data_IF_474532714736
#
_entry.id   IF_474532714736
#
_cell.length_a   1.000
_cell.length_b   1.000
_cell.length_c   1.000
_cell.angle_alpha   90.00
_cell.angle_beta   90.00
_cell.angle_gamma   90.00
#
_symmetry.space_group_name_H-M   'P 1'
#
loop_
_entity.id
_entity.type
_entity.pdbx_description
1 polymer ?
#
# COMPACT_ATOMS: atom_id res chain seq x y z
N UNK A 1 23.31 -13.48 20.00
CA UNK A 1 22.46 -14.51 20.52
C UNK A 1 21.10 -14.51 21.45
N UNK A 2 20.03 -14.19 20.86
CA UNK A 2 18.99 -13.52 21.84
C UNK A 2 18.67 -14.67 22.88
N UNK A 3 18.59 -14.51 24.27
CA UNK A 3 18.38 -15.68 24.69
C UNK A 3 16.64 -16.21 24.27
N UNK A 4 16.33 -17.15 25.54
CA UNK A 4 14.85 -18.07 24.93
C UNK A 4 14.00 -17.36 25.74
N UNK A 5 13.78 -16.45 25.88
CA UNK A 5 12.75 -15.45 26.86
C UNK A 5 12.09 -14.13 25.89
N UNK A 6 13.02 -13.96 24.87
CA UNK A 6 12.28 -13.01 23.76
C UNK A 6 11.42 -13.09 22.73
N UNK A 7 10.24 -12.40 22.86
CA UNK A 7 9.50 -12.32 22.36
C UNK A 7 9.96 -12.04 20.24
N UNK A 8 9.70 -13.04 19.34
CA UNK A 8 10.41 -12.60 18.17
C UNK A 8 9.88 -11.20 17.43
N UNK A 9 11.13 -10.44 16.84
CA UNK A 9 10.38 -8.91 16.04
C UNK A 9 9.33 -8.85 14.73
N UNK A 10 8.68 -8.38 15.03
CA UNK A 10 7.59 -8.48 14.40
C UNK A 10 7.82 -8.71 12.60
N UNK A 11 8.68 -7.80 12.34
CA UNK A 11 9.59 -7.76 11.08
C UNK A 11 10.26 -9.10 10.73
N UNK A 12 10.76 -9.88 11.39
CA UNK A 12 11.74 -11.32 11.30
C UNK A 12 10.50 -12.39 10.92
N UNK A 13 9.08 -11.92 11.80
CA UNK A 13 8.03 -13.54 11.20
C UNK A 13 7.45 -13.11 9.22
N UNK A 14 8.11 -12.32 8.79
CA UNK A 14 8.24 -11.93 7.44
C UNK A 14 8.86 -12.22 6.56
N UNK A 15 8.90 -13.13 5.44
CA UNK A 15 9.53 -13.67 4.14
C UNK A 15 9.64 -12.31 3.13
N UNK A 16 8.81 -11.33 3.49
CA UNK A 16 8.89 -10.39 2.06
C UNK A 16 7.90 -9.27 3.44
N UNK A 17 8.50 -8.17 3.50
CA UNK A 17 7.81 -7.25 4.38
C UNK A 17 6.61 -6.32 3.51
N UNK A 18 5.56 -5.79 4.15
CA UNK A 18 4.99 -4.88 3.88
C UNK A 18 3.94 -5.22 2.34
N UNK A 19 3.98 -4.34 1.14
CA UNK A 19 3.60 -4.69 -0.13
C UNK A 19 4.55 -5.31 -0.77
N UNK A 20 5.61 -5.35 -0.68
CA UNK A 20 6.84 -6.30 -1.45
C UNK A 20 6.66 -7.67 -1.45
N UNK A 21 5.34 -8.07 -0.30
CA UNK A 21 5.24 -9.36 -0.16
C UNK A 21 3.83 -10.12 -1.18
N UNK A 22 3.95 -8.89 -2.48
CA UNK A 22 2.46 -9.00 -3.35
C UNK A 22 3.32 -10.27 -4.65
N UNK A 23 2.33 -10.90 -5.49
CA UNK A 23 2.88 -11.95 -6.17
C UNK A 23 3.01 -10.53 -7.77
N UNK A 24 4.24 -10.64 -8.02
CA UNK A 24 4.54 -9.55 -9.42
C UNK A 24 3.67 -9.54 -10.08
N UNK A 25 3.63 -8.51 -10.43
CA UNK A 25 2.43 -8.22 -11.92
C UNK A 25 2.41 -9.19 -13.11
N UNK A 26 3.38 -9.60 -13.46
CA UNK A 26 3.51 -10.41 -14.26
C UNK A 26 3.00 -11.82 -14.40
N UNK A 27 3.60 -12.49 -12.83
CA UNK A 27 2.90 -13.86 -12.55
C UNK A 27 1.47 -13.62 -12.28
N UNK A 28 0.46 -12.47 -11.66
CA UNK A 28 -0.67 -12.54 -11.28
C UNK A 28 -1.51 -12.24 -12.58
N UNK A 29 -0.96 -11.99 -13.47
CA UNK A 29 -1.39 -11.86 -14.69
C UNK A 29 -1.42 -12.92 -15.59
N UNK A 30 -0.20 -14.12 -15.10
CA UNK A 30 -0.42 -14.89 -15.76
C UNK A 30 -1.28 -16.22 -15.41
N UNK A 31 -0.98 -15.92 -14.28
CA UNK A 31 -2.73 -16.74 -13.03
C UNK A 31 -4.31 -16.20 -13.58
N UNK A 32 -4.32 -15.45 -13.65
CA UNK A 32 -5.75 -14.83 -13.92
C UNK A 32 -5.97 -14.93 -15.11
N UNK A 33 -4.93 -15.18 -16.23
CA UNK A 33 -5.50 -15.66 -17.58
C UNK A 33 -5.49 -17.36 -17.20
N UNK A 34 -5.52 -17.81 -16.49
CA UNK A 34 -6.37 -19.05 -16.76
C UNK A 34 -7.18 -20.06 -15.84
N UNK A 35 -7.80 -18.66 -14.82
CA UNK A 35 -8.99 -18.97 -13.98
C UNK A 35 -9.87 -18.52 -14.96
N UNK A 36 -11.30 -20.03 -14.79
CA UNK A 36 -12.21 -19.34 -15.68
C UNK A 36 -13.03 -18.73 -15.21
N UNK A 37 -13.21 -17.92 -16.68
CA UNK A 37 -14.19 -16.57 -16.28
C UNK A 37 -15.25 -17.17 -16.07
N UNK A 38 -16.57 -16.27 -15.09
CA UNK A 38 -17.40 -17.23 -14.66
C UNK A 38 -18.67 -16.87 -15.73
N UNK A 39 -19.09 -17.90 -15.82
CA UNK A 39 -20.21 -17.93 -16.60
C UNK A 39 -21.34 -17.16 -16.73
N UNK A 40 -21.62 -15.42 -16.12
CA UNK A 40 -22.11 -14.76 -15.92
C UNK A 40 -21.71 -12.85 -16.61
N UNK A 41 -22.32 -12.57 -17.01
CA UNK A 41 -21.64 -10.87 -17.53
C UNK A 41 -21.68 -10.24 -16.43
N UNK A 42 -20.61 -9.24 -16.37
CA UNK A 42 -20.60 -8.31 -15.13
C UNK A 42 -21.51 -7.60 -15.80
N UNK A 43 -22.62 -6.87 -14.70
CA UNK A 43 -23.54 -6.51 -14.09
C UNK A 43 -23.24 -5.12 -14.62
N UNK A 44 -23.86 -4.60 -15.77
CA UNK A 44 -23.76 -2.47 -16.17
C UNK A 44 -23.25 -1.63 -15.15
N UNK A 45 -23.60 -1.83 -14.23
CA UNK A 45 -23.83 -1.07 -12.67
C UNK A 45 -22.31 -0.88 -12.06
N UNK A 46 -21.65 -2.22 -12.80
CA UNK A 46 -19.78 -2.40 -12.57
C UNK A 46 -19.39 -1.43 -13.26
N UNK A 47 -18.53 -0.29 -12.74
CA UNK A 47 -18.16 0.75 -13.31
C UNK A 47 -16.56 0.32 -13.64
N UNK A 48 -16.02 -0.04 -12.60
CA UNK A 48 -14.79 -0.71 -12.10
C UNK A 48 -14.32 -2.01 -11.66
N UNK A 49 -14.28 -3.04 -12.57
CA UNK A 49 -14.18 -4.28 -12.42
C UNK A 49 -12.98 -5.04 -12.54
N UNK A 50 -12.63 -6.22 -12.66
CA UNK A 50 -11.67 -7.06 -12.50
C UNK A 50 -10.88 -6.76 -13.53
N UNK A 51 -11.91 -6.62 -15.03
CA UNK A 51 -11.59 -6.43 -16.14
C UNK A 51 -10.55 -4.92 -16.55
N UNK A 52 -10.62 -4.09 -15.87
CA UNK A 52 -9.41 -2.76 -15.46
C UNK A 52 -8.64 -3.25 -14.30
N UNK A 53 -7.18 -2.93 -14.63
CA UNK A 53 -6.58 -2.82 -14.00
C UNK A 53 -6.60 -1.87 -12.98
N UNK A 54 -7.87 -1.12 -12.05
CA UNK A 54 -7.37 -0.20 -11.38
C UNK A 54 -7.62 -0.28 -9.61
N UNK A 55 -7.42 0.58 -9.07
CA UNK A 55 -6.78 0.04 -7.64
C UNK A 55 -8.31 -0.67 -6.89
N UNK A 56 -9.18 -0.19 -7.02
CA UNK A 56 -10.65 -0.06 -6.29
C UNK A 56 -11.74 -0.90 -6.99
N UNK A 57 -12.71 -1.78 -7.05
CA UNK A 57 -14.07 -1.94 -7.32
C UNK A 57 -15.13 -0.85 -7.74
N UNK A 58 -15.19 -0.54 -8.19
CA UNK A 58 -16.54 0.62 -8.34
C UNK A 58 -17.42 0.21 -8.73
N UNK A 59 -19.03 0.06 -7.83
CA UNK A 59 -20.39 -0.67 -8.23
C UNK A 59 -21.32 0.98 -7.97
N UNK A 60 -21.81 1.31 -9.04
CA UNK A 60 -22.99 1.81 -9.30
C UNK A 60 -24.01 1.82 -8.72
N UNK A 61 -24.57 2.32 -7.51
CA UNK A 61 -26.03 2.16 -7.06
C UNK A 61 -27.28 2.86 -7.56
N UNK A 62 -26.70 4.12 -7.92
CA UNK A 62 -27.75 5.05 -8.53
C UNK A 62 -26.55 5.96 -9.34
N UNK A 63 -27.25 7.03 -9.79
CA UNK A 63 -26.89 8.24 -10.72
C UNK A 63 -26.00 9.01 -9.90
N UNK A 64 -26.25 9.32 -8.51
CA UNK A 64 -25.80 10.04 -7.69
C UNK A 64 -24.67 9.07 -6.46
N UNK A 65 -24.61 7.78 -6.62
CA UNK A 65 -23.92 6.98 -5.44
C UNK A 65 -23.22 6.21 -6.11
N UNK A 66 -21.98 6.04 -6.14
CA UNK A 66 -21.20 4.52 -6.29
C UNK A 66 -20.52 4.09 -4.98
N UNK A 67 -20.30 2.44 -4.81
CA UNK A 67 -19.60 2.22 -3.42
C UNK A 67 -18.54 1.56 -4.37
N UNK A 68 -17.18 2.07 -3.45
CA UNK A 68 -15.94 1.67 -3.69
C UNK A 68 -15.42 0.48 -2.83
N UNK A 69 -14.91 -0.66 -2.81
CA UNK A 69 -14.45 -1.74 -2.49
C UNK A 69 -13.13 -2.40 -2.67
N UNK A 70 -12.30 -2.05 -1.61
CA UNK A 70 -10.90 -2.96 -2.03
C UNK A 70 -10.77 -3.65 -0.62
N UNK A 71 -9.66 -4.61 -0.79
CA UNK A 71 -9.03 -5.27 0.05
C UNK A 71 -7.14 -5.05 0.05
N UNK A 72 -6.77 -4.76 0.92
CA UNK A 72 -5.12 -4.79 1.04
C UNK A 72 -4.88 -5.67 2.42
N UNK A 73 -3.83 -6.45 2.46
CA UNK A 73 -3.34 -6.80 4.21
C UNK A 73 -2.15 -7.25 3.17
N UNK A 74 -0.70 -7.32 4.45
CA UNK A 74 0.38 -7.77 4.15
C UNK A 74 0.96 -7.86 5.92
N UNK A 75 2.39 -8.97 5.19
CA UNK A 75 3.16 -8.81 6.53
C UNK A 75 4.05 -7.66 7.43
N UNK A 76 4.16 -7.94 8.08
CA UNK A 76 4.87 -6.55 9.10
C UNK A 76 6.34 -5.92 8.44
N UNK A 77 6.09 -4.82 8.08
CA UNK A 77 7.24 -4.13 7.63
C UNK A 77 7.92 -3.26 8.80
N UNK A 78 7.56 -3.09 10.01
CA UNK A 78 7.81 -2.54 11.48
C UNK A 78 7.99 -3.71 12.19
N UNK A 79 8.71 -3.62 13.52
CA UNK A 79 9.22 -4.08 15.13
C UNK A 79 7.83 -3.88 15.90
N UNK A 80 7.24 -2.61 15.85
CA UNK A 80 6.19 -2.00 16.91
C UNK A 80 5.06 -2.89 16.12
N UNK A 81 3.73 -3.18 16.92
CA UNK A 81 2.79 -3.97 16.75
C UNK A 81 1.89 -3.10 16.65
N UNK A 82 1.71 -1.85 17.11
CA UNK A 82 0.54 -0.59 16.61
C UNK A 82 1.42 -0.14 15.76
N UNK A 83 2.21 0.34 15.30
CA UNK A 83 2.44 1.06 14.15
C UNK A 83 2.54 0.33 12.65
N UNK A 84 2.45 -0.95 12.90
CA UNK A 84 2.33 -1.82 11.87
C UNK A 84 0.62 -2.12 11.52
N UNK A 85 -0.02 -1.73 12.79
CA UNK A 85 -1.76 -1.81 12.45
C UNK A 85 -2.04 -0.49 11.57
N UNK A 86 -1.62 0.13 11.97
CA UNK A 86 -1.56 1.47 11.65
C UNK A 86 -1.03 1.64 10.18
N UNK A 87 -0.03 1.15 10.22
CA UNK A 87 0.32 1.21 8.52
C UNK A 87 -0.72 0.29 7.28
N UNK A 88 -0.92 -0.96 8.04
CA UNK A 88 -1.34 -1.68 6.97
C UNK A 88 -3.15 -0.88 6.90
N UNK A 89 -3.90 -0.37 7.83
CA UNK A 89 -5.34 0.32 7.99
C UNK A 89 -5.03 1.80 6.55
N UNK A 90 -3.50 2.25 6.97
CA UNK A 90 -3.37 3.39 6.21
C UNK A 90 -3.55 2.80 4.69
N UNK A 91 -3.10 1.82 4.57
CA UNK A 91 -2.57 0.92 3.13
C UNK A 91 -3.77 0.86 2.70
N UNK A 92 -4.81 -0.11 3.04
CA UNK A 92 -5.61 -0.76 2.71
C UNK A 92 -6.83 0.88 2.73
N UNK A 93 -6.60 1.66 3.00
CA UNK A 93 -7.44 3.02 2.93
C UNK A 93 -7.14 3.73 1.69
N UNK A 94 -5.99 3.32 1.42
CA UNK A 94 -5.41 4.28 0.08
C UNK A 94 -5.95 4.46 -0.89
N UNK A 95 -6.52 2.83 -1.37
CA UNK A 95 -7.10 2.50 -2.35
C UNK A 95 -8.36 3.18 -2.78
N UNK A 96 -8.91 3.09 -1.86
CA UNK A 96 -10.53 3.78 -1.50
C UNK A 96 -10.04 5.56 -1.96
N UNK A 97 -9.09 6.56 -1.33
CA UNK A 97 -9.59 7.80 -1.69
C UNK A 97 -8.00 7.91 -2.54
N UNK A 98 -7.47 6.67 -4.01
CA UNK A 98 -7.04 7.25 -5.05
C UNK A 98 -8.53 6.71 -5.93
N UNK A 99 -9.28 6.46 -5.84
CA UNK A 99 -10.43 6.02 -6.53
C UNK A 99 -11.14 7.37 -6.45
N UNK A 100 -10.77 8.75 -5.26
CA UNK A 100 -11.30 10.01 -4.99
C UNK A 100 -12.84 9.61 -4.09
N UNK A 101 -12.97 8.76 -3.36
CA UNK A 101 -13.91 8.41 -2.45
C UNK A 101 -13.83 8.44 -1.44
N UNK A 102 -14.75 8.59 -0.45
CA UNK A 102 -14.66 8.90 0.99
C UNK A 102 -15.18 7.40 1.38
N UNK A 103 -14.19 7.02 2.29
CA UNK A 103 -14.47 5.61 3.41
C UNK A 103 -15.61 5.90 3.97
N UNK A 104 -16.38 4.84 4.33
CA UNK A 104 -17.39 4.59 5.21
C UNK A 104 -17.48 3.74 6.51
N UNK A 105 -16.71 2.41 6.12
CA UNK A 105 -16.75 1.28 6.95
C UNK A 105 -15.43 0.72 6.52
N UNK A 106 -14.94 -0.70 7.55
CA UNK A 106 -13.68 -1.32 7.53
C UNK A 106 -13.56 -2.61 7.72
N UNK A 107 -13.57 -3.69 7.37
CA UNK A 107 -13.96 -5.04 7.99
C UNK A 107 -12.24 -5.59 8.31
N UNK A 108 -11.67 -5.95 9.32
CA UNK A 108 -10.41 -6.19 9.61
C UNK A 108 -10.20 -7.84 9.27
N UNK A 109 -8.57 -8.14 8.31
CA UNK A 109 -8.14 -9.14 8.20
C UNK A 109 -6.98 -9.74 8.99
N UNK A 110 -7.20 -10.88 9.53
CA UNK A 110 -6.04 -11.33 10.85
C UNK A 110 -5.64 -12.54 10.41
N UNK A 111 -4.65 -12.84 10.25
CA UNK A 111 -3.91 -14.28 10.57
C UNK A 111 -2.54 -13.80 11.14
N UNK A 112 -2.55 -14.86 12.31
CA UNK A 112 -1.49 -14.73 13.02
C UNK A 112 -1.03 -16.06 13.69
N UNK A 113 0.53 -16.02 13.96
CA UNK A 113 1.11 -17.37 14.57
C UNK A 113 1.21 -17.51 15.96
N UNK A 114 -0.37 -17.74 16.37
CA UNK A 114 -0.45 -17.82 17.90
C UNK A 114 0.55 -18.80 18.70
N UNK A 115 0.61 -19.64 18.48
CA UNK A 115 2.27 -20.24 18.89
C UNK A 115 3.30 -19.32 18.94
N UNK A 116 3.52 -18.71 17.94
CA UNK A 116 4.71 -18.39 17.89
C UNK A 116 4.70 -16.68 18.15
N UNK A 117 3.67 -16.51 18.50
CA UNK A 117 3.01 -14.97 19.51
C UNK A 117 2.65 -14.92 20.65
N UNK A 118 3.24 -16.29 21.75
CA UNK A 118 3.02 -16.70 22.56
C UNK A 118 1.34 -17.05 23.38
N UNK A 119 0.65 -16.36 22.65
CA UNK A 119 -0.91 -16.23 22.90
C UNK A 119 -1.74 -17.20 23.10
N UNK A 120 -1.08 -18.53 23.07
CA UNK A 120 -1.79 -19.92 23.84
C UNK A 120 -1.14 -20.39 24.56
N UNK A 121 -1.52 -20.10 26.26
CA UNK A 121 -0.79 -21.54 27.16
C UNK A 121 -2.49 -21.93 27.30
N UNK A 122 -2.71 -22.71 27.32
CA UNK A 122 -4.43 -23.73 27.46
C UNK A 122 -3.63 -24.40 28.69
N UNK A 123 -4.20 -23.98 29.87
CA UNK A 123 -4.10 -24.35 31.12
C UNK A 123 -4.61 -25.59 31.05
N UNK A 124 -4.07 -26.98 30.97
CA UNK A 124 -4.79 -28.15 31.72
C UNK A 124 -3.83 -28.34 32.50
N UNK A 125 -5.14 -27.78 33.52
CA UNK A 125 -5.41 -28.68 34.89
C UNK A 125 -5.04 -30.02 34.26
N UNK A 126 -3.96 -30.61 34.74
CA UNK A 126 -3.66 -31.93 35.34
C UNK A 126 -4.59 -31.74 37.01
N UNK A 127 -5.58 -32.07 36.93
CA UNK A 127 -5.89 -32.48 38.53
C UNK A 127 -6.21 -33.89 38.45
N UNK A 128 -4.64 -34.63 39.55
CA UNK A 128 -4.61 -35.87 39.43
C UNK A 128 -5.35 -36.27 40.51
N UNK A 129 -6.77 -36.71 40.80
CA UNK A 129 -7.47 -37.14 41.09
C UNK A 129 -8.52 -38.43 40.81
N UNK A 130 -7.91 -39.88 40.91
CA UNK A 130 -8.31 -40.98 40.82
C UNK A 130 -9.58 -40.64 39.08
N UNK A 131 -9.23 -41.15 38.42
CA UNK A 131 -10.10 -41.68 37.18
C UNK A 131 -11.48 -41.51 36.58
N UNK A 132 -12.01 -40.03 36.90
CA UNK A 132 -12.95 -39.50 35.58
C UNK A 132 -12.25 -38.14 34.78
N UNK A 133 -11.96 -38.34 33.41
CA UNK A 133 -11.67 -37.46 32.74
C UNK A 133 -12.73 -35.91 32.57
N UNK A 134 -12.99 -35.17 33.23
CA UNK A 134 -14.20 -34.06 33.00
C UNK A 134 -13.19 -32.97 32.49
N UNK A 135 -13.17 -32.40 31.61
CA UNK A 135 -12.66 -31.63 30.57
C UNK A 135 -14.26 -30.38 30.86
N UNK A 136 -13.66 -29.52 32.02
CA UNK A 136 -13.96 -28.77 32.43
C UNK A 136 -13.43 -27.26 31.96
N UNK A 137 -14.16 -26.57 30.78
CA UNK A 137 -13.85 -25.31 30.61
C UNK A 137 -14.28 -24.00 31.41
N UNK A 138 -13.47 -23.78 32.16
CA UNK A 138 -13.71 -22.52 33.30
C UNK A 138 -12.72 -21.60 32.22
N UNK A 139 -13.55 -20.39 32.27
CA UNK A 139 -13.14 -19.07 31.86
C UNK A 139 -12.17 -18.89 33.07
N UNK A 140 -11.03 -17.73 33.03
CA UNK A 140 -10.05 -17.28 33.69
C UNK A 140 -10.63 -16.58 34.80
N UNK A 141 -10.27 -15.87 36.01
CA UNK A 141 -10.51 -14.66 36.32
C UNK A 141 -10.11 -13.36 35.98
N UNK A 142 -10.57 -11.95 36.03
CA UNK A 142 -10.34 -11.16 35.04
C UNK A 142 -9.06 -10.48 35.52
N UNK A 143 -8.26 -11.05 36.31
CA UNK A 143 -6.99 -10.39 36.96
C UNK A 143 -6.05 -11.72 36.35
N UNK A 144 -5.78 -12.90 35.49
CA UNK A 144 -4.83 -13.80 35.27
C UNK A 144 -5.39 -14.19 33.49
N UNK A 145 -5.65 -13.15 32.61
CA UNK A 145 -5.57 -12.95 31.57
C UNK A 145 -3.94 -13.11 31.52
N UNK A 146 -3.74 -13.56 29.89
CA UNK A 146 -2.17 -14.31 29.62
C UNK A 146 -1.99 -12.69 29.01
N UNK A 147 -0.33 -12.35 29.31
CA UNK A 147 0.08 -10.92 28.70
C UNK A 147 0.31 -10.64 27.39
N UNK A 148 -0.32 -11.95 26.15
CA UNK A 148 0.40 -12.15 25.29
C UNK A 148 -0.72 -11.86 24.31
N UNK A 149 -2.02 -11.46 24.39
CA UNK A 149 -3.31 -10.89 23.91
C UNK A 149 -2.70 -9.55 23.32
N UNK A 150 -1.59 -9.09 24.51
CA UNK A 150 -1.79 -7.36 24.29
C UNK A 150 -0.84 -7.38 22.91
N UNK A 151 -0.04 -8.24 22.19
CA UNK A 151 0.81 -8.30 20.50
C UNK A 151 -0.63 -7.64 19.50
N UNK A 152 -1.39 -8.68 19.32
CA UNK A 152 -2.76 -9.02 18.61
C UNK A 152 -3.62 -7.72 18.97
N UNK A 153 -3.80 -7.26 20.17
CA UNK A 153 -4.75 -6.00 20.24
C UNK A 153 -4.01 -4.39 20.11
N UNK A 154 -2.93 -4.71 20.01
CA UNK A 154 -2.10 -3.75 19.95
C UNK A 154 -2.19 -3.30 18.05
N UNK A 155 -1.42 -4.33 17.39
CA UNK A 155 -1.76 -4.25 16.07
C UNK A 155 -3.54 -4.00 15.69
N UNK A 156 -4.36 -4.47 16.18
CA UNK A 156 -5.80 -3.57 16.08
C UNK A 156 -6.28 -2.67 16.86
N UNK A 157 -5.82 -1.96 17.76
CA UNK A 157 -5.65 -1.03 18.20
C UNK A 157 -5.13 0.26 17.26
N UNK A 158 -3.89 -0.22 16.54
CA UNK A 158 -3.53 0.75 15.56
C UNK A 158 -4.18 0.96 14.65
N UNK A 159 -4.86 -0.07 13.86
CA UNK A 159 -5.51 -0.17 13.03
C UNK A 159 -6.53 0.53 12.99
N UNK A 160 -7.19 0.36 13.80
CA UNK A 160 -8.72 1.38 14.40
C UNK A 160 -8.02 2.84 15.10
N UNK A 161 -7.54 2.93 15.59
CA UNK A 161 -6.96 4.38 15.55
C UNK A 161 -6.83 4.90 14.35
N UNK A 162 -6.03 4.57 13.33
CA UNK A 162 -6.37 5.01 11.52
C UNK A 162 -7.79 4.69 11.00
N UNK A 163 -8.35 3.84 11.59
CA UNK A 163 -10.12 4.35 11.26
C UNK A 163 -10.71 5.92 11.95
N UNK A 164 -10.49 5.48 12.94
CA UNK A 164 -10.92 6.75 13.91
C UNK A 164 -10.32 7.99 13.31
N UNK A 165 -8.56 8.25 12.87
CA UNK A 165 -8.47 9.27 11.76
C UNK A 165 -9.16 9.64 10.61
N UNK A 166 -9.73 8.60 10.22
CA UNK A 166 -10.53 8.38 9.16
C UNK A 166 -12.01 8.97 9.16
N UNK A 167 -12.52 8.89 10.32
CA UNK A 167 -13.94 9.25 10.68
C UNK A 167 -14.62 7.93 10.45
N UNK A 168 -14.43 6.38 10.82
CA UNK A 168 -15.28 5.30 10.25
C UNK A 168 -14.58 4.49 11.48
N UNK A 169 -15.34 3.05 11.42
CA UNK A 169 -15.30 2.49 12.02
C UNK A 169 -14.85 0.87 11.75
N UNK A 170 -14.05 0.45 12.28
CA UNK A 170 -13.88 -1.59 11.83
C UNK A 170 -15.10 -1.78 12.60
N UNK A 171 -16.32 -2.24 11.90
CA UNK A 171 -17.58 -3.01 11.73
C UNK A 171 -17.31 -4.57 11.97
N UNK A 172 -16.16 -5.21 11.62
CA UNK A 172 -16.26 -6.71 11.76
C UNK A 172 -14.91 -7.39 11.40
N UNK A 173 -14.91 -8.66 11.22
CA UNK A 173 -13.70 -8.90 10.61
C UNK A 173 -13.83 -10.56 10.36
N UNK A 174 -12.81 -11.00 10.12
CA UNK A 174 -12.42 -12.23 10.15
C UNK A 174 -10.51 -12.56 10.68
N UNK A 175 -10.69 -13.29 11.51
CA UNK A 175 -9.24 -13.96 11.98
C UNK A 175 -9.13 -15.84 11.96
N UNK A 176 -8.21 -15.46 11.25
CA UNK A 176 -7.58 -17.46 11.40
C UNK A 176 -6.04 -17.53 11.97
N UNK A 177 -6.07 -19.01 12.44
CA UNK A 177 -4.37 -18.85 13.34
C UNK A 177 -3.52 -19.42 11.87
N UNK A 178 -2.89 -18.58 11.74
CA UNK A 178 -1.29 -19.31 10.67
C UNK A 178 -0.24 -19.04 11.16
N UNK A 179 0.64 -19.37 9.92
CA UNK A 179 2.16 -19.35 10.17
C UNK A 179 2.70 -18.26 10.11
N UNK A 180 2.11 -17.12 9.24
CA UNK A 180 2.55 -15.71 9.10
C UNK A 180 1.64 -14.90 10.19
N UNK A 181 2.71 -13.73 10.00
CA UNK A 181 1.81 -12.74 10.79
C UNK A 181 0.98 -11.34 9.51
N UNK A 182 -0.25 -11.63 9.13
CA UNK A 182 -0.82 -11.33 8.19
C UNK A 182 -2.18 -10.00 9.02
N UNK A 183 -2.10 -8.97 8.66
CA UNK A 183 -3.24 -7.93 9.24
C UNK A 183 -3.46 -7.15 7.93
N UNK A 184 -4.81 -6.39 7.84
CA UNK A 184 -5.45 -5.35 6.70
C UNK A 184 -6.82 -5.31 6.51
N UNK A 185 -7.22 -4.58 5.46
CA UNK A 185 -8.51 -4.63 6.35
C UNK A 185 -9.53 -5.05 4.37
N UNK A 186 -10.47 -5.13 4.64
CA UNK A 186 -11.60 -4.62 3.46
C UNK A 186 -12.21 -2.96 3.79
N UNK A 187 -11.89 -2.11 2.96
CA UNK A 187 -12.12 -0.59 2.87
C UNK A 187 -13.26 -0.73 2.13
N UNK A 188 -14.31 -0.14 2.53
CA UNK A 188 -15.92 -0.07 1.75
C UNK A 188 -15.90 1.73 1.60
N UNK A 189 -15.94 2.55 0.57
CA UNK A 189 -15.96 3.92 0.55
C UNK A 189 -17.50 4.49 -0.57
N UNK A 190 -17.65 5.55 -0.58
CA UNK A 190 -18.51 6.06 -1.37
C UNK A 190 -18.09 6.91 -2.47
N UNK A 191 -18.50 7.74 -3.15
CA UNK A 191 -18.49 8.22 -4.07
C UNK A 191 -19.78 8.91 -5.46
N UNK A 192 -19.47 10.26 -5.77
CA UNK A 192 -20.33 10.48 -7.08
C UNK A 192 -19.71 9.58 -8.15
N UNK A 193 -20.41 9.12 -8.24
CA UNK A 193 -20.22 8.09 -10.19
C UNK A 193 -19.24 8.96 -11.15
N UNK A 194 -19.98 10.60 -11.04
CA UNK A 194 -19.12 11.95 -11.83
C UNK A 194 -18.13 12.13 -11.86
N UNK A 195 -17.31 11.96 -10.56
CA UNK A 195 -15.77 12.18 -10.00
C UNK A 195 -15.07 11.24 -9.88
N UNK A 196 -15.39 9.90 -10.96
CA UNK A 196 -14.52 8.65 -10.60
C UNK A 196 -13.40 9.14 -11.65
N UNK A 197 -11.91 9.12 -10.87
CA UNK A 197 -10.51 9.17 -11.29
C UNK A 197 -10.48 7.90 -11.70
N UNK A 198 -10.17 7.30 -13.28
CA UNK A 198 -9.56 5.93 -13.10
C UNK A 198 -7.70 6.76 -13.95
N UNK A 199 -7.61 5.29 -13.64
CA UNK A 199 -5.88 5.54 -14.31
C UNK A 199 -5.45 5.46 -15.93
N UNK A 200 -7.03 5.00 -16.34
CA UNK A 200 -6.87 5.24 -17.84
C UNK A 200 -7.40 6.61 -18.40
N UNK A 201 -6.72 7.63 -17.68
CA UNK A 201 -7.92 9.19 -18.45
C UNK A 201 -6.51 10.10 -18.82
N UNK A 202 -5.33 9.37 -18.22
CA UNK A 202 -4.30 10.62 -18.28
C UNK A 202 -4.08 11.31 -20.08
N UNK A 203 -3.58 12.55 -19.88
CA UNK A 203 -3.41 13.14 -21.19
C UNK A 203 -2.28 13.66 -21.27
N UNK A 204 -2.01 14.06 -23.01
CA UNK A 204 -1.21 14.34 -23.36
C UNK A 204 -1.23 15.93 -23.11
N UNK A 205 0.22 16.08 -22.42
CA UNK A 205 0.47 17.55 -21.90
C UNK A 205 0.31 18.36 -20.17
N UNK A 206 -0.87 16.78 -19.36
CA UNK A 206 -0.80 16.85 -18.14
C UNK A 206 0.78 17.03 -17.23
N UNK A 207 0.56 17.66 -16.62
CA UNK A 207 1.50 17.32 -15.37
C UNK A 207 1.57 16.34 -14.34
N UNK A 208 2.26 15.53 -14.05
CA UNK A 208 2.32 14.23 -13.27
C UNK A 208 2.64 15.21 -11.86
N UNK A 209 1.90 14.85 -10.58
CA UNK A 209 2.27 14.92 -9.40
C UNK A 209 2.42 13.71 -8.68
N UNK A 210 3.12 13.85 -7.23
CA UNK A 210 3.44 12.91 -6.24
C UNK A 210 3.17 13.37 -4.89
N UNK A 211 2.30 12.68 -4.33
CA UNK A 211 1.86 13.20 -3.20
C UNK A 211 3.01 12.85 -1.56
N UNK A 212 3.50 11.79 -1.67
CA UNK A 212 4.47 11.61 -0.89
C UNK A 212 6.22 11.59 -1.16
N UNK A 213 6.49 11.65 -0.72
CA UNK A 213 8.48 11.31 -1.06
C UNK A 213 8.89 9.48 -0.82
N UNK A 214 9.30 9.20 -2.03
CA UNK A 214 9.64 7.99 -2.26
C UNK A 214 10.78 7.26 -1.04
N UNK A 215 10.94 5.65 -0.76
CA UNK A 215 12.08 5.09 -0.24
C UNK A 215 12.04 4.72 0.87
N UNK A 216 9.98 4.55 1.40
CA UNK A 216 10.01 3.76 2.19
C UNK A 216 10.43 2.03 2.18
N UNK A 217 10.40 1.19 1.03
CA UNK A 217 11.02 0.09 0.91
C UNK A 217 12.21 0.09 1.68
N UNK A 218 13.22 0.89 0.89
CA UNK A 218 14.59 1.06 1.39
C UNK A 218 14.96 1.25 2.72
N UNK A 219 14.09 2.27 3.70
CA UNK A 219 14.27 1.98 4.94
C UNK A 219 13.63 1.18 5.72
N UNK A 220 12.36 0.20 5.09
CA UNK A 220 11.92 -1.04 5.32
C UNK A 220 13.67 -2.48 5.40
N UNK A 221 14.03 -2.19 4.11
CA UNK A 221 15.56 -2.39 4.11
C UNK A 221 16.17 -2.75 5.03
N UNK A 222 16.54 -1.20 5.56
CA UNK A 222 17.35 -0.87 6.10
C UNK A 222 16.70 -1.15 7.57
N UNK A 223 16.22 -1.57 7.93
CA UNK A 223 15.44 -1.85 9.47
C UNK A 223 15.44 -3.06 9.52
N UNK A 224 15.17 -3.57 8.29
CA UNK A 224 15.30 -5.43 8.86
C UNK A 224 16.84 -5.82 9.35
N UNK A 225 18.11 -5.49 8.68
CA UNK A 225 19.09 -5.05 8.69
C UNK A 225 19.55 -4.49 10.02
N UNK A 226 18.78 -3.64 10.90
CA UNK A 226 18.96 -2.95 12.01
C UNK A 226 19.97 -1.68 11.72
N UNK A 227 19.75 -1.40 10.77
CA UNK A 227 20.70 -0.46 9.93
C UNK A 227 19.42 1.47 10.21
N UNK A 228 18.78 1.36 10.03
CA UNK A 228 17.77 2.24 10.28
C UNK A 228 18.11 3.07 11.77
N UNK A 229 17.92 4.46 11.95
CA UNK A 229 17.93 5.32 12.71
C UNK A 229 16.59 5.22 13.79
N UNK A 230 16.18 5.91 14.90
CA UNK A 230 15.38 5.82 15.30
C UNK A 230 14.06 7.14 14.63
N UNK A 231 15.14 8.24 14.66
CA UNK A 231 14.71 9.45 13.92
C UNK A 231 14.09 9.02 12.09
N UNK A 232 15.27 7.84 11.74
CA UNK A 232 14.40 7.84 9.93
C UNK A 232 13.31 6.66 10.31
N UNK A 233 13.14 5.97 11.14
CA UNK A 233 11.90 5.17 11.73
C UNK A 233 10.91 6.21 11.99
N UNK A 234 11.12 7.41 12.88
CA UNK A 234 9.78 8.14 12.99
C UNK A 234 9.39 8.67 11.41
N UNK A 235 10.45 9.19 11.07
CA UNK A 235 10.09 9.60 9.40
C UNK A 235 9.23 8.87 8.66
N UNK A 236 9.39 7.44 8.56
CA UNK A 236 9.15 5.86 8.14
C UNK A 236 7.16 5.85 8.48
N UNK A 237 7.25 6.00 10.00
CA UNK A 237 6.08 5.47 10.51
C UNK A 237 4.83 6.91 9.87
N UNK A 238 5.76 8.14 10.22
CA UNK A 238 5.10 9.64 9.56
C UNK A 238 4.40 9.39 8.52
N UNK A 239 5.00 8.85 7.49
CA UNK A 239 4.46 9.02 5.96
C UNK A 239 3.96 7.20 5.52
N UNK A 240 4.03 6.51 6.47
CA UNK A 240 3.29 4.98 5.92
C UNK A 240 2.05 5.43 6.73
N UNK A 241 1.99 5.97 7.78
CA UNK A 241 0.91 6.06 8.42
C UNK A 241 -0.48 7.40 8.29
N UNK A 242 0.35 8.14 6.94
CA UNK A 242 -0.38 9.54 6.67
C UNK A 242 -1.26 8.85 5.96
N UNK A 243 -2.72 9.58 5.78
CA UNK A 243 -4.02 8.79 4.88
C UNK A 243 -4.19 10.20 4.11
N UNK A 244 -4.08 9.57 2.76
CA UNK A 244 -4.31 10.06 1.51
C UNK A 244 -5.53 10.78 1.11
N UNK A 245 -6.08 11.22 2.40
CA UNK A 245 -7.47 12.53 2.34
C UNK A 245 -7.39 13.44 1.21
N UNK A 246 -6.14 13.96 0.73
CA UNK A 246 -6.17 14.62 -0.57
C UNK A 246 -6.96 13.89 -1.83
N UNK A 247 -6.96 12.52 -1.90
CA UNK A 247 -7.50 12.22 -2.88
C UNK A 247 -9.10 12.52 -2.87
N UNK A 248 -10.07 12.38 -1.73
CA UNK A 248 -11.66 12.95 -1.64
C UNK A 248 -11.59 14.46 -2.58
N UNK A 249 -10.64 15.01 -2.34
CA UNK A 249 -10.82 16.41 -2.81
C UNK A 249 -10.35 16.69 -4.37
N UNK A 250 -9.01 16.07 -4.65
CA UNK A 250 -8.93 15.59 -5.99
C UNK A 250 -9.73 15.02 -6.75
N UNK A 251 -10.79 13.86 -6.41
CA UNK A 251 -11.89 13.35 -6.74
C UNK A 251 -12.51 14.33 -7.38
N UNK A 252 -12.96 15.30 -6.88
CA UNK A 252 -14.00 16.62 -7.46
C UNK A 252 -13.23 17.33 -8.36
N UNK A 253 -11.92 17.35 -8.81
CA UNK A 253 -11.36 18.26 -9.67
C UNK A 253 -11.61 18.21 -10.89
N UNK A 254 -11.88 18.95 -12.14
CA UNK A 254 -12.56 18.24 -13.08
C UNK A 254 -11.09 17.89 -14.30
N UNK A 255 -10.14 19.08 -13.94
CA UNK A 255 -8.54 19.31 -14.47
C UNK A 255 -7.96 18.29 -13.56
N UNK A 256 -8.41 17.51 -12.99
CA UNK A 256 -7.62 15.70 -12.76
C UNK A 256 -8.43 14.73 -13.55
N UNK A 257 -6.99 14.31 -14.30
CA UNK A 257 -7.61 13.46 -15.33
C UNK A 257 -7.29 12.06 -14.87
N UNK A 258 -6.42 11.51 -14.14
CA UNK A 258 -6.04 10.07 -13.83
C UNK A 258 -5.47 10.43 -12.24
N UNK A 259 -5.44 9.04 -11.46
CA UNK A 259 -5.14 9.29 -10.51
C UNK A 259 -5.21 7.63 -9.81
N UNK A 260 -4.11 7.18 -9.17
CA UNK A 260 -3.79 6.32 -8.35
C UNK A 260 -3.19 6.44 -7.19
N UNK A 261 -2.40 5.10 -6.49
CA UNK A 261 -1.73 5.37 -5.30
C UNK A 261 -0.21 4.62 -5.84
N UNK A 262 0.97 4.73 -5.08
CA UNK A 262 2.20 4.56 -5.68
C UNK A 262 2.74 3.08 -4.53
N UNK A 263 2.10 2.55 -4.46
CA UNK A 263 2.47 1.17 -3.31
C UNK A 263 3.46 0.53 -4.13
N UNK A 264 3.35 -1.46 -3.45
CA UNK A 264 3.68 -2.54 -4.25
C UNK A 264 4.90 -2.60 -5.30
N UNK A 265 4.08 -1.82 -6.58
CA UNK A 265 5.23 -2.00 -7.80
C UNK A 265 6.29 -0.41 -7.53
N UNK A 266 5.90 0.01 -6.88
CA UNK A 266 6.90 1.64 -6.74
C UNK A 266 6.46 2.28 -7.77
N UNK A 267 7.32 3.77 -7.68
CA UNK A 267 7.02 4.95 -9.22
C UNK A 267 6.65 4.09 -10.19
N UNK A 268 8.24 3.49 -10.81
CA UNK A 268 7.97 2.68 -11.78
C UNK A 268 7.12 1.95 -12.62
N UNK A 269 6.43 1.17 -12.15
CA UNK A 269 5.41 -0.02 -12.03
C UNK A 269 4.25 1.23 -12.40
N UNK A 270 3.53 1.85 -11.67
CA UNK A 270 2.28 2.38 -11.18
C UNK A 270 2.12 3.47 -12.14
N UNK A 271 3.06 4.10 -12.47
CA UNK A 271 3.62 4.90 -13.55
C UNK A 271 3.38 4.13 -14.93
N UNK A 272 3.57 3.08 -15.36
CA UNK A 272 3.84 2.32 -16.14
C UNK A 272 2.35 2.04 -16.46
N UNK A 273 1.61 1.78 -15.32
CA UNK A 273 0.01 1.29 -15.91
C UNK A 273 -0.52 2.11 -16.03
N UNK A 274 -0.70 3.30 -15.77
CA UNK A 274 -1.14 4.85 -16.29
C UNK A 274 -1.03 5.40 -17.62
N UNK A 275 0.61 4.91 -18.11
CA UNK A 275 0.93 5.29 -19.37
C UNK A 275 0.18 4.02 -20.05
N UNK A 276 0.27 3.12 -20.06
CA UNK A 276 -0.11 1.84 -21.05
C UNK A 276 -1.88 1.79 -21.27
N UNK A 277 -2.60 2.23 -19.62
CA UNK A 277 -4.00 2.10 -19.97
C UNK A 277 -4.73 3.82 -20.91
N UNK A 278 -4.02 4.51 -20.77
CA UNK A 278 -3.78 5.76 -21.35
C UNK A 278 -3.41 5.95 -22.83
N UNK A 279 -2.65 4.72 -23.35
CA UNK A 279 -1.33 5.40 -24.24
C UNK A 279 -0.78 6.24 -24.46
N UNK A 280 -0.37 6.51 -23.71
CA UNK A 280 1.28 7.75 -23.38
C UNK A 280 2.06 7.31 -22.84
N UNK A 281 3.25 8.32 -23.26
CA UNK A 281 4.34 8.13 -22.19
C UNK A 281 4.51 8.90 -20.97
N UNK A 282 4.91 8.40 -20.04
CA UNK A 282 4.68 9.02 -18.60
C UNK A 282 6.78 9.91 -18.31
N UNK A 283 6.40 10.80 -18.86
CA UNK A 283 8.19 11.69 -18.87
C UNK A 283 8.51 11.97 -17.03
N UNK A 284 9.20 11.46 -16.53
CA UNK A 284 10.06 12.01 -15.12
C UNK A 284 11.45 12.48 -15.15
N UNK A 285 11.05 13.32 -14.60
CA UNK A 285 12.39 14.41 -14.10
C UNK A 285 12.89 13.84 -12.96
N UNK A 286 13.61 13.04 -13.20
CA UNK A 286 14.64 12.43 -11.27
C UNK A 286 15.03 13.65 -10.00
N UNK A 287 15.16 14.65 -10.63
CA UNK A 287 15.86 15.42 -9.97
C UNK A 287 14.61 16.53 -8.96
N UNK A 288 13.32 16.22 -9.32
CA UNK A 288 12.09 17.03 -8.87
C UNK A 288 11.31 15.71 -8.05
N UNK A 289 11.94 14.59 -7.88
CA UNK A 289 11.04 13.24 -7.39
C UNK A 289 11.60 13.60 -5.71
N UNK A 290 10.67 13.58 -4.86
CA UNK A 290 10.60 13.59 -3.91
C UNK A 290 11.23 12.37 -2.77
N UNK A 291 12.24 12.28 -2.53
CA UNK A 291 12.57 11.20 -1.19
C UNK A 291 12.95 11.35 0.11
N UNK A 292 12.57 10.26 1.07
CA UNK A 292 12.79 10.81 2.14
C UNK A 292 14.44 10.47 2.32
N UNK A 293 14.72 11.03 3.80
CA UNK A 293 16.40 11.71 3.41
C UNK A 293 17.29 10.49 3.76
N UNK A 294 18.24 10.41 2.81
CA UNK A 294 19.42 9.65 2.91
C UNK A 294 18.68 8.60 2.51
N UNK A 295 17.39 8.04 1.89
CA UNK A 295 17.00 7.16 0.81
C UNK A 295 17.94 6.64 -0.32
N UNK A 296 18.19 7.46 -1.27
CA UNK A 296 19.18 7.65 -2.25
C UNK A 296 20.73 6.46 -1.56
N UNK A 297 21.43 7.32 -0.79
CA UNK A 297 22.39 6.76 0.26
C UNK A 297 22.46 5.70 0.67
N UNK A 298 21.38 5.22 1.38
CA UNK A 298 20.96 3.67 1.50
C UNK A 298 20.90 3.17 0.92
N UNK A 299 20.59 3.05 -0.60
CA UNK A 299 19.92 2.38 -1.75
C UNK A 299 21.50 2.24 -2.45
N UNK A 300 22.03 3.25 -2.87
CA UNK A 300 23.65 2.73 -3.44
C UNK A 300 24.56 2.10 -2.11
N UNK A 301 24.10 1.93 -0.55
CA UNK A 301 24.42 0.73 0.27
C UNK A 301 23.71 -0.04 0.41
N UNK A 302 23.05 -0.67 -1.00
CA UNK A 302 22.66 -1.95 -1.16
C UNK A 302 21.37 -2.33 -0.10
N UNK A 303 20.93 -1.46 0.51
CA UNK A 303 19.61 -1.24 1.37
C UNK A 303 18.12 -1.00 0.57
N UNK A 304 17.92 -2.75 -0.28
CA UNK A 304 17.27 -2.63 -1.16
C UNK A 304 16.05 -3.89 -0.71
N UNK A 305 15.32 -3.95 -0.88
CA UNK A 305 14.08 -5.04 -1.11
C UNK A 305 14.20 -6.07 -2.27
N UNK A 306 13.95 -7.50 -1.83
CA UNK A 306 14.15 -8.11 -2.66
C UNK A 306 13.13 -8.14 -3.46
N UNK A 307 11.65 -7.19 -3.48
CA UNK A 307 10.19 -6.44 -4.70
C UNK A 307 10.88 -5.34 -4.95
N UNK A 308 12.20 -4.68 -5.06
CA UNK A 308 12.93 -3.84 -6.31
C UNK A 308 13.25 -5.04 -7.50
N UNK A 309 13.60 -5.94 -6.99
CA UNK A 309 14.39 -6.55 -8.47
C UNK A 309 13.99 -7.25 -8.74
N UNK A 310 12.35 -7.66 -8.38
CA UNK A 310 11.07 -8.69 -8.90
C UNK A 310 10.88 -7.74 -9.66
N UNK A 311 10.12 -6.46 -9.19
CA UNK A 311 9.50 -5.35 -9.96
C UNK A 311 10.40 -5.17 -11.32
N UNK A 312 11.74 -4.64 -11.12
CA UNK A 312 12.91 -4.52 -12.42
C UNK A 312 12.57 -5.61 -13.43
N UNK A 313 12.48 -6.59 -12.92
CA UNK A 313 12.54 -8.06 -13.25
C UNK A 313 11.02 -8.41 -14.55
N UNK A 314 9.69 -7.91 -13.51
CA UNK A 314 8.64 -7.93 -14.09
C UNK A 314 8.46 -6.66 -15.08
N UNK A 315 8.86 -5.62 -14.97
CA UNK A 315 8.36 -4.55 -15.88
C UNK A 315 9.46 -3.42 -16.44
N UNK A 316 10.47 -3.64 -16.15
CA UNK A 316 12.42 -2.97 -16.52
C UNK A 316 11.93 -2.74 -17.97
N UNK A 317 11.61 -3.71 -18.81
CA UNK A 317 11.11 -3.28 -20.58
C UNK A 317 10.86 -1.81 -20.79
N UNK A 318 9.38 -1.94 -20.00
CA UNK A 318 8.94 -0.34 -20.11
C UNK A 318 9.87 0.63 -19.07
N UNK A 319 10.54 0.59 -18.89
CA UNK A 319 11.62 1.68 -18.50
C UNK A 319 12.71 1.92 -19.36
N UNK A 320 12.37 3.44 -19.48
CA UNK A 320 13.50 4.23 -20.20
C UNK A 320 14.72 5.15 -19.14
N UNK A 321 15.49 5.04 -19.03
CA UNK A 321 16.49 6.01 -18.37
C UNK A 321 17.26 6.84 -18.85
N UNK A 322 17.23 8.13 -19.41
CA UNK A 322 17.87 9.02 -20.19
C UNK A 322 18.90 9.48 -19.08
N UNK A 323 20.04 9.60 -19.39
CA UNK A 323 21.19 10.35 -18.16
C UNK A 323 21.86 9.24 -17.86
N UNK A 324 22.94 9.47 -16.65
CA UNK A 324 23.85 8.85 -16.07
C UNK A 324 23.16 8.90 -14.27
N UNK A 325 23.09 7.48 -13.45
CA UNK A 325 22.82 7.24 -12.31
C UNK A 325 23.74 7.59 -11.65
N UNK A 326 24.53 8.47 -11.73
CA UNK A 326 25.77 9.29 -11.33
C UNK A 326 26.17 8.41 -9.79
N UNK A 327 26.03 7.36 -9.24
CA UNK A 327 26.73 6.96 -8.61
C UNK A 327 25.49 5.36 -8.22
N UNK A 328 24.36 5.26 -8.66
CA UNK A 328 23.78 4.16 -8.74
C UNK A 328 22.59 4.36 -7.43
N UNK A 329 21.44 3.79 -7.67
CA UNK A 329 20.43 3.52 -6.90
C UNK A 329 18.82 4.33 -7.07
N UNK A 330 19.55 4.78 -8.21
CA UNK A 330 17.80 5.34 -8.70
C UNK A 330 17.00 4.23 -9.51
N UNK A 331 17.63 3.40 -9.98
CA UNK A 331 16.62 2.14 -10.50
C UNK A 331 16.18 1.20 -9.38
N UNK A 332 16.75 1.06 -8.26
CA UNK A 332 16.28 0.29 -7.35
C UNK A 332 14.98 1.59 -6.67
N UNK A 333 15.46 2.67 -6.80
CA UNK A 333 14.18 3.47 -6.47
C UNK A 333 13.12 3.47 -7.09
N UNK A 334 13.25 3.51 -8.01
CA UNK A 334 12.08 3.83 -9.11
C UNK A 334 11.17 2.17 -9.19
N UNK A 335 11.74 1.77 -8.95
CA UNK A 335 11.33 0.11 -8.80
C UNK A 335 11.41 -0.19 -7.23
N UNK A 336 11.25 0.86 -6.05
CA UNK A 336 11.13 0.52 -4.74
C UNK A 336 9.84 0.08 -4.08
N UNK A 337 9.27 -0.83 -3.55
CA UNK A 337 7.85 -1.01 -2.89
C UNK A 337 7.78 0.11 -2.12
N UNK A 338 6.52 1.04 -2.06
CA UNK A 338 6.14 2.11 -1.57
C UNK A 338 4.89 1.28 -0.84
N UNK A 339 5.30 0.88 0.99
CA UNK A 339 4.09 0.50 1.67
C UNK A 339 3.60 1.63 1.94
N UNK A 340 2.07 1.94 1.80
CA UNK A 340 1.68 3.07 1.83
C UNK A 340 1.93 4.50 1.17
N UNK A 341 2.60 4.40 0.56
CA UNK A 341 2.94 5.92 -0.54
C UNK A 341 2.20 6.41 -1.02
N UNK A 342 2.21 7.69 -1.76
CA UNK A 342 1.12 8.55 -1.80
C UNK A 342 0.33 8.46 -3.31
N UNK A 343 -0.49 9.22 -3.48
CA UNK A 343 -1.13 9.72 -4.59
C UNK A 343 -0.17 10.05 -6.02
N UNK A 344 -0.49 9.20 -7.13
CA UNK A 344 -0.03 9.74 -8.21
C UNK A 344 -1.03 10.51 -9.08
N UNK A 345 -0.95 11.51 -9.39
CA UNK A 345 -2.17 12.23 -9.97
C UNK A 345 -1.52 12.68 -11.62
N UNK A 346 -2.40 12.55 -12.61
CA UNK A 346 -1.91 13.76 -13.67
C UNK A 346 -3.07 14.66 -13.72
N UNK A 347 -2.78 15.51 -14.10
CA UNK A 347 -3.72 16.80 -14.09
C UNK A 347 -3.23 18.37 -15.44
N UNK A 348 -4.13 19.07 -15.24
CA UNK A 348 -3.90 20.05 -16.61
C UNK A 348 -2.59 20.63 -16.07
N UNK A 349 -1.65 20.82 -16.89
CA UNK A 349 -0.66 21.59 -16.30
C UNK A 349 -0.32 22.72 -16.05
N UNK A 350 -1.63 24.10 -16.53
CA UNK A 350 -2.26 25.08 -16.13
C UNK A 350 -2.73 24.98 -14.83
N UNK A 351 -3.29 24.02 -14.24
CA UNK A 351 -4.04 23.76 -12.58
C UNK A 351 -3.53 23.03 -11.69
N UNK A 352 -1.88 23.45 -11.86
CA UNK A 352 -1.11 21.86 -10.90
C UNK A 352 -0.95 22.75 -9.50
N UNK A 353 -1.18 24.29 -9.67
CA UNK A 353 -0.95 25.02 -8.28
C UNK A 353 -2.49 24.72 -7.36
N UNK A 354 -3.26 24.55 -8.10
CA UNK A 354 -4.70 24.16 -7.39
C UNK A 354 -4.30 22.77 -7.07
N UNK A 355 -3.98 21.73 -7.48
CA UNK A 355 -3.75 20.33 -7.08
C UNK A 355 -2.72 20.30 -5.67
N UNK A 356 -1.71 20.90 -5.88
CA UNK A 356 -0.81 21.53 -5.02
C UNK A 356 -1.10 21.80 -4.11
N UNK A 357 -2.06 22.81 -4.02
CA UNK A 357 -2.89 23.59 -2.87
C UNK A 357 -3.64 22.11 -1.90
N UNK A 358 -4.30 21.44 -2.68
CA UNK A 358 -5.35 20.36 -2.37
C UNK A 358 -4.60 19.52 -1.40
N UNK A 359 -2.95 19.20 -2.01
CA UNK A 359 -2.45 18.44 -1.10
C UNK A 359 -1.64 19.07 0.19
N UNK A 360 -1.28 20.62 0.15
CA UNK A 360 -0.72 21.33 0.76
C UNK A 360 -1.76 21.26 2.47
N UNK A 361 -3.35 21.20 1.61
CA UNK A 361 -4.44 21.53 2.86
C UNK A 361 -4.77 20.51 4.01
N UNK A 362 -4.32 18.75 2.89
CA UNK A 362 -4.02 17.75 3.60
C UNK A 362 -2.52 17.73 4.04
N UNK A 363 -1.74 18.65 4.49
CA UNK A 363 -0.63 18.58 5.01
C UNK A 363 0.22 17.64 4.36
N UNK A 364 -0.19 17.59 2.93
CA UNK A 364 1.21 17.27 2.11
C UNK A 364 1.83 18.14 1.09
N UNK A 365 3.38 17.83 1.16
CA UNK A 365 4.12 18.84 0.22
C UNK A 365 3.68 18.90 -1.46
N UNK A 366 2.89 17.53 -1.66
CA UNK A 366 3.44 17.42 -3.27
C UNK A 366 4.49 17.94 -4.20
N UNK A 367 4.67 17.48 -5.29
CA UNK A 367 5.50 17.56 -6.27
C UNK A 367 5.64 17.25 -7.39
N UNK A 368 5.49 18.59 -8.18
CA UNK A 368 5.27 18.12 -10.43
C UNK A 368 6.53 17.19 -10.55
N UNK A 369 6.49 16.10 -10.69
CA UNK A 369 7.69 15.18 -11.31
C UNK A 369 8.08 15.01 -12.47
N UNK A 370 7.23 15.89 -13.22
CA UNK A 370 7.18 15.26 -14.63
C UNK A 370 5.92 15.94 -15.38
N UNK A 371 5.75 15.20 -16.76
CA UNK A 371 4.66 15.38 -17.75
C UNK A 371 3.98 14.27 -18.78
N UNK A 372 3.40 14.36 -18.70
CA UNK A 372 2.57 13.05 -20.15
C UNK A 372 2.89 13.63 -21.21
N UNK A 373 3.62 12.34 -22.00
CA UNK A 373 3.76 13.13 -23.78
C UNK A 373 3.23 11.91 -24.38
N UNK A 374 3.06 12.00 -25.86
CA UNK A 374 2.39 11.49 -26.80
C UNK A 374 3.83 10.20 -26.56
N UNK A 375 2.88 9.07 -26.58
CA UNK A 375 3.85 7.89 -27.33
C UNK A 375 4.66 7.56 -28.83
N UNK A 376 5.56 7.72 -29.08
CA UNK A 376 6.49 7.83 -30.07
C UNK A 376 5.85 7.07 -30.85
N UNK A 377 5.92 7.49 -32.43
CA UNK A 377 4.97 6.64 -33.59
C UNK A 377 5.25 5.35 -33.56
N UNK A 378 4.91 4.26 -33.20
CA UNK A 378 5.50 2.66 -33.79
C UNK A 378 6.46 2.11 -32.21
N UNK A 379 6.33 3.08 -31.24
CA UNK A 379 6.60 2.01 -29.90
C UNK A 379 5.49 1.85 -28.74
N UNK A 380 5.98 1.40 -27.88
CA UNK A 380 4.35 0.96 -26.90
C UNK A 380 4.71 2.09 -26.00
N UNK A 381 3.55 2.57 -25.47
CA UNK A 381 3.68 3.21 -23.77
C UNK A 381 5.26 2.72 -23.13
N UNK A 382 5.78 3.62 -22.73
CA UNK A 382 7.27 4.02 -21.79
C UNK A 382 7.03 4.71 -20.40
N UNK A 383 7.88 4.19 -19.02
CA UNK A 383 8.21 5.27 -18.18
C UNK A 383 8.94 5.77 -18.68
N UNK A 384 9.81 7.22 -18.62
CA UNK A 384 10.99 7.70 -19.00
C UNK A 384 11.18 7.99 -18.21
N UNK A 385 12.42 7.59 -17.64
CA UNK A 385 13.03 8.72 -16.50
C UNK A 385 14.47 9.27 -16.56
N UNK A 386 14.47 10.61 -16.53
CA UNK A 386 15.47 11.73 -17.02
C UNK A 386 16.29 12.18 -15.82
N UNK A 387 17.74 11.62 -15.98
CA UNK A 387 18.30 11.49 -14.71
C UNK A 387 19.59 12.77 -15.19
N UNK A 388 19.23 13.90 -14.54
CA UNK A 388 19.96 15.31 -14.30
C UNK A 388 21.40 14.60 -13.92
N UNK A 389 22.54 15.24 -14.47
CA UNK A 389 23.89 15.22 -13.62
C UNK A 389 24.12 16.18 -12.56
#
# INVERSE_FOLDING_TARGET
MSGPDQAPRLSSLSHGGGCGCKIAPKVLSDILKNVPKGSLPFPSNLLVGKETSDDAAVYKLNDSQAVVVTTDFFMPIVDDEFDFGRIAATNALSDVYAMGATPICALAIVCMPLAKLGAWSYWTCQCTRDNLQATLHIPPPTHLRPPDQSRICKILEGGQSVCEEAGIHIVGGHSIDGLECIYGLVAVGVMNPKNLKKNDAAKVGDAIVLGKPLGVGIYSAALKKQALSPERYHTMTKWTTKLNTAGVTLGEMEFVHAMTDVTGFGLGGHSLEIAKASNTTMSIDWSKVPLVEGALELAQQGYVTGASGRNLASYGEGLEFVGSDGGGGIKELVSDPQTSGGLLVTCDAGETDKVLAAFKDKGFEGAVIGTVEAVESGKAPKVKITVSA
#
